data_IF_982297651592
#
_entry.id   IF_982297651592
#
_cell.length_a   1.000
_cell.length_b   1.000
_cell.length_c   1.000
_cell.angle_alpha   90.00
_cell.angle_beta   90.00
_cell.angle_gamma   90.00
#
_symmetry.space_group_name_H-M   'P 1'
#
loop_
_entity.id
_entity.type
_entity.pdbx_description
1 polymer ?
#
# COMPACT_ATOMS: atom_id res chain seq x y z
N UNK A 1 14.44 3.64 10.81
CA UNK A 1 13.09 3.62 11.30
C UNK A 1 12.30 3.42 10.18
N UNK A 2 10.40 2.67 10.36
CA UNK A 2 9.56 2.87 9.38
C UNK A 2 8.90 3.92 9.29
N UNK A 3 8.58 4.33 8.25
CA UNK A 3 7.82 5.79 8.43
C UNK A 3 6.55 5.25 6.97
N UNK A 4 5.54 5.89 6.99
CA UNK A 4 4.21 6.30 5.80
C UNK A 4 4.37 7.53 5.43
N UNK A 5 4.32 7.80 3.97
CA UNK A 5 4.58 9.16 3.53
C UNK A 5 3.60 8.90 2.55
N UNK A 6 2.44 10.35 2.78
CA UNK A 6 1.66 10.54 1.56
C UNK A 6 1.68 11.34 0.54
N UNK A 7 2.02 11.51 -0.74
CA UNK A 7 1.95 12.19 -1.78
C UNK A 7 0.79 12.66 -2.20
N UNK A 8 0.91 14.30 -1.97
CA UNK A 8 -0.83 14.58 -3.11
C UNK A 8 -0.21 15.13 -4.26
N UNK A 9 -0.23 14.48 -5.24
CA UNK A 9 0.20 14.91 -6.95
C UNK A 9 -0.91 15.43 -7.66
N UNK A 10 -0.77 15.99 -8.46
CA UNK A 10 -1.42 16.02 -9.67
C UNK A 10 -1.53 14.79 -10.41
N UNK A 11 -2.26 14.19 -11.08
CA UNK A 11 -2.50 12.82 -11.72
C UNK A 11 -2.41 13.22 -13.36
N UNK A 12 -0.75 13.06 -13.48
CA UNK A 12 -0.29 13.62 -14.75
C UNK A 12 0.39 12.89 -15.41
N UNK A 13 0.62 11.98 -16.74
CA UNK A 13 0.95 10.90 -17.53
C UNK A 13 2.58 10.81 -16.62
N UNK A 14 3.01 9.74 -16.46
CA UNK A 14 4.03 9.67 -15.82
C UNK A 14 4.72 10.12 -14.33
N UNK A 15 3.82 10.49 -13.53
CA UNK A 15 3.94 10.82 -12.15
C UNK A 15 4.68 9.88 -11.58
N UNK A 16 3.86 8.83 -11.43
CA UNK A 16 4.50 7.24 -11.13
C UNK A 16 5.87 6.79 -11.37
N UNK A 17 6.16 6.86 -12.83
CA UNK A 17 7.17 6.81 -12.95
C UNK A 17 8.67 7.96 -12.79
N UNK A 18 8.26 8.94 -12.24
CA UNK A 18 8.92 10.14 -11.81
C UNK A 18 9.48 9.84 -10.53
N UNK A 19 8.51 9.39 -9.51
CA UNK A 19 9.00 8.74 -8.54
C UNK A 19 9.37 7.67 -8.19
N UNK A 20 8.88 6.57 -8.86
CA UNK A 20 9.75 5.54 -8.62
C UNK A 20 11.10 5.56 -9.09
N UNK A 21 11.61 6.32 -10.19
CA UNK A 21 12.95 6.87 -10.51
C UNK A 21 13.73 7.41 -9.50
N UNK A 22 12.99 8.72 -8.95
CA UNK A 22 13.76 9.19 -7.74
C UNK A 22 14.28 8.11 -6.61
N UNK A 23 13.35 7.13 -6.19
CA UNK A 23 13.84 6.33 -5.47
C UNK A 23 15.33 5.46 -5.74
N UNK A 24 14.83 4.76 -7.06
CA UNK A 24 15.79 3.62 -7.72
C UNK A 24 17.06 5.03 -7.77
N UNK A 25 17.43 6.07 -8.07
CA UNK A 25 18.53 6.60 -8.44
C UNK A 25 19.03 7.31 -7.04
N UNK A 26 18.22 7.33 -5.97
CA UNK A 26 18.97 7.74 -4.56
C UNK A 26 18.90 6.72 -3.42
N UNK A 27 18.62 5.40 -4.21
CA UNK A 27 18.91 4.39 -3.69
C UNK A 27 17.78 4.17 -2.12
N UNK A 28 16.40 4.69 -1.79
CA UNK A 28 16.18 4.32 -0.90
C UNK A 28 15.40 3.24 -0.60
N UNK A 29 15.15 2.45 0.43
CA UNK A 29 14.35 1.33 1.14
C UNK A 29 13.07 1.42 1.08
N UNK A 30 12.35 1.10 -0.05
CA UNK A 30 10.59 0.96 -0.11
C UNK A 30 10.38 -0.17 -0.12
N UNK A 31 9.47 -0.28 0.98
CA UNK A 31 8.84 -1.59 1.33
C UNK A 31 7.35 -1.68 0.75
N UNK A 32 6.89 -0.23 0.37
CA UNK A 32 5.44 -0.01 -0.77
C UNK A 32 5.18 0.97 -1.32
N UNK A 33 4.74 0.66 -2.41
CA UNK A 33 4.27 1.97 -3.18
C UNK A 33 2.82 1.81 -3.77
N UNK A 34 2.30 2.36 -3.43
CA UNK A 34 0.68 2.85 -4.05
C UNK A 34 0.25 3.56 -4.17
N UNK A 35 -0.41 3.75 -5.50
CA UNK A 35 -0.73 4.97 -6.12
C UNK A 35 -2.83 5.02 -6.42
N UNK A 36 -3.13 6.07 -6.31
CA UNK A 36 -4.54 5.94 -6.62
C UNK A 36 -5.32 7.46 -6.64
N UNK A 37 -6.30 7.59 -7.20
CA UNK A 37 -7.06 8.95 -7.44
C UNK A 37 -7.76 9.12 -6.22
N UNK A 38 -7.68 10.68 -5.93
CA UNK A 38 -8.73 11.09 -4.56
C UNK A 38 -9.67 11.54 -4.67
N UNK A 39 -10.34 12.05 -4.06
CA UNK A 39 -11.63 12.91 -4.06
C UNK A 39 -11.77 14.24 -4.65
N UNK A 40 -10.49 14.52 -5.24
CA UNK A 40 -10.89 15.99 -6.56
C UNK A 40 -10.63 15.22 -7.42
N UNK A 41 -11.09 15.77 -8.46
CA UNK A 41 -10.38 14.83 -9.84
C UNK A 41 -9.03 15.89 -10.20
N UNK A 42 -8.69 15.10 -11.18
CA UNK A 42 -7.19 15.26 -11.19
C UNK A 42 -6.40 15.36 -10.62
N UNK A 43 -6.59 14.61 -9.44
CA UNK A 43 -5.09 14.37 -7.95
C UNK A 43 -5.56 12.99 -7.87
N UNK A 44 -4.11 13.03 -7.30
CA UNK A 44 -4.05 11.44 -6.71
C UNK A 44 -3.14 11.16 -5.69
N UNK A 45 -3.23 10.35 -4.73
CA UNK A 45 -2.44 10.11 -3.66
C UNK A 45 -1.11 8.85 -3.65
N UNK A 46 -0.26 9.30 -3.47
CA UNK A 46 1.02 8.19 -3.68
C UNK A 46 1.08 7.88 -1.88
N UNK A 47 0.88 6.81 -1.80
CA UNK A 47 1.47 6.44 -0.51
C UNK A 47 2.58 5.23 -0.40
N UNK A 48 3.60 5.58 0.13
CA UNK A 48 4.76 5.02 0.65
C UNK A 48 4.97 4.50 1.61
N UNK A 49 5.53 3.57 1.93
CA UNK A 49 6.39 2.65 3.37
C UNK A 49 7.53 2.75 3.26
N UNK A 50 8.22 3.37 3.84
CA UNK A 50 9.78 3.70 4.01
C UNK A 50 10.46 2.71 5.33
N UNK A 51 11.52 2.31 4.81
CA UNK A 51 12.53 2.08 6.24
C UNK A 51 13.93 2.29 6.29
N UNK A 52 14.13 3.69 7.08
CA UNK A 52 15.35 4.67 6.80
C UNK A 52 15.49 5.21 8.27
N UNK A 53 16.95 5.51 8.26
CA UNK A 53 16.85 6.29 9.31
C UNK A 53 16.17 7.94 8.95
N UNK A 54 16.22 8.95 10.43
CA UNK A 54 15.56 9.81 9.98
C UNK A 54 15.99 10.33 9.19
N UNK A 55 17.13 10.69 9.20
CA UNK A 55 18.12 12.18 7.86
C UNK A 55 17.63 11.27 6.54
N UNK A 56 17.37 9.99 5.99
CA UNK A 56 16.94 9.52 5.12
C UNK A 56 15.57 9.30 5.04
N UNK A 57 14.62 9.51 6.00
CA UNK A 57 13.11 10.19 5.40
C UNK A 57 12.82 11.68 5.18
N UNK A 58 13.59 12.47 6.20
CA UNK A 58 13.46 13.77 5.88
C UNK A 58 14.10 14.37 4.31
N UNK A 59 15.10 13.57 3.39
CA UNK A 59 15.43 13.96 2.07
C UNK A 59 14.34 12.83 1.60
N UNK A 60 13.91 11.80 1.86
CA UNK A 60 12.68 11.57 0.90
C UNK A 60 11.55 12.49 0.39
N UNK A 61 10.97 12.89 1.99
CA UNK A 61 10.34 14.09 1.85
C UNK A 61 10.20 15.55 1.26
N UNK A 62 12.12 16.02 1.31
CA UNK A 62 12.71 16.61 0.65
C UNK A 62 12.93 16.96 -1.23
N UNK A 63 13.21 15.56 -1.35
CA UNK A 63 13.44 15.35 -2.86
C UNK A 63 11.42 15.04 -3.46
N UNK A 64 10.68 14.46 -2.77
CA UNK A 64 9.56 14.43 -3.60
C UNK A 64 9.04 15.92 -3.70
N UNK A 65 8.76 16.94 -2.67
CA UNK A 65 8.53 17.77 -2.66
C UNK A 65 9.32 19.10 -4.10
N UNK A 66 10.48 18.30 -4.49
CA UNK A 66 10.78 19.09 -5.73
C UNK A 66 10.13 18.57 -6.98
N UNK A 67 9.89 17.64 -6.89
CA UNK A 67 9.35 17.02 -8.49
C UNK A 67 7.99 18.31 -8.31
N UNK A 68 7.36 18.58 -9.72
CA UNK A 68 6.91 19.55 -10.50
C UNK A 68 5.01 18.69 -9.95
N UNK A 69 4.36 17.95 -10.47
CA UNK A 69 3.63 16.91 -9.87
C UNK A 69 3.23 17.19 -8.75
N UNK A 70 4.19 17.32 -7.97
CA UNK A 70 4.14 16.64 -6.83
C UNK A 70 3.46 18.32 -5.60
N UNK A 71 1.98 18.22 -5.22
CA UNK A 71 1.46 19.36 -4.38
C UNK A 71 2.04 19.40 -3.31
N UNK A 72 1.65 18.38 -2.35
CA UNK A 72 2.19 18.20 -0.86
C UNK A 72 2.71 16.90 -0.49
N UNK A 73 3.53 17.02 0.41
CA UNK A 73 4.60 15.90 1.05
C UNK A 73 4.48 15.87 2.34
N UNK A 74 3.68 14.63 3.01
CA UNK A 74 3.60 14.98 4.49
C UNK A 74 4.30 13.32 5.21
N UNK A 75 4.92 13.14 6.25
CA UNK A 75 5.22 11.97 6.58
C UNK A 75 3.63 11.90 7.69
N UNK A 76 2.84 10.67 8.07
CA UNK A 76 1.69 10.45 8.42
C UNK A 76 2.18 10.30 9.85
N UNK A 77 1.47 10.47 11.08
CA UNK A 77 1.91 10.03 12.63
C UNK A 77 1.95 8.29 12.76
N UNK A 78 3.03 7.86 13.58
CA UNK A 78 3.25 6.77 13.71
C UNK A 78 2.40 5.48 13.59
N UNK A 79 0.68 5.81 13.74
CA UNK A 79 -0.24 4.74 13.88
C UNK A 79 -1.55 5.28 13.03
N UNK A 80 -0.91 5.59 11.96
CA UNK A 80 -2.31 5.59 10.96
C UNK A 80 -3.32 4.84 10.71
N UNK A 81 -4.17 5.28 10.03
CA UNK A 81 -5.09 4.20 9.49
C UNK A 81 -4.77 3.34 7.76
N UNK A 82 -4.03 2.51 7.86
CA UNK A 82 -3.89 1.66 6.73
C UNK A 82 -3.85 0.38 6.80
N UNK A 83 -4.33 0.10 5.50
CA UNK A 83 -5.23 -1.55 5.39
C UNK A 83 -4.31 -1.85 3.64
N UNK A 84 -4.42 -2.84 3.45
CA UNK A 84 -3.66 -3.55 1.96
C UNK A 84 -4.68 -4.70 1.69
N UNK A 85 -4.70 -5.11 0.70
CA UNK A 85 -5.55 -6.27 0.06
C UNK A 85 -4.52 -7.31 -0.66
N UNK A 86 -4.77 -8.63 -0.05
CA UNK A 86 -4.01 -9.28 -0.79
C UNK A 86 -5.20 -10.51 -1.24
N UNK A 87 -4.80 -10.84 -2.83
CA UNK A 87 -5.27 -11.96 -3.54
C UNK A 87 -4.05 -13.29 -3.59
N UNK A 88 -4.88 -14.54 -2.81
CA UNK A 88 -3.96 -15.82 -2.88
C UNK A 88 -4.57 -16.55 -3.56
N UNK A 89 -3.64 -17.11 -4.63
CA UNK A 89 -4.31 -18.69 -5.22
C UNK A 89 -3.40 -19.75 -4.51
N UNK A 90 -4.14 -20.74 -4.27
CA UNK A 90 -3.48 -21.73 -3.45
C UNK A 90 -4.30 -23.41 -4.16
N UNK A 91 -3.35 -24.69 -3.36
CA UNK A 91 -4.00 -25.78 -3.72
C UNK A 91 -5.76 -26.15 -3.62
N UNK A 92 -6.10 -26.16 -3.96
CA UNK A 92 -7.82 -26.78 -3.18
C UNK A 92 -8.18 -28.37 -3.22
N UNK A 93 -7.08 -29.16 -2.97
CA UNK A 93 -6.79 -30.50 -1.96
C UNK A 93 -7.55 -30.85 -0.85
N UNK A 94 -7.63 -29.72 -0.17
CA UNK A 94 -8.80 -29.43 1.25
C UNK A 94 -9.28 -28.34 1.31
N UNK A 95 -10.66 -28.05 0.88
CA UNK A 95 -11.28 -26.81 0.34
C UNK A 95 -11.49 -26.49 1.84
N UNK A 96 -12.10 -27.50 2.78
CA UNK A 96 -12.36 -27.46 4.06
C UNK A 96 -11.70 -26.50 5.26
N UNK A 97 -10.46 -26.89 4.76
CA UNK A 97 -9.38 -26.34 5.54
C UNK A 97 -8.80 -24.66 5.23
N UNK A 98 -9.10 -24.65 3.96
CA UNK A 98 -9.16 -23.62 2.71
C UNK A 98 -10.08 -22.34 3.28
N UNK A 99 -10.93 -23.55 3.64
CA UNK A 99 -12.18 -21.53 3.70
C UNK A 99 -12.44 -21.76 5.53
N UNK A 100 -11.79 -22.55 6.05
CA UNK A 100 -11.66 -22.70 7.45
C UNK A 100 -10.45 -21.49 8.07
N UNK A 101 -9.15 -21.35 7.39
CA UNK A 101 -8.30 -20.36 7.38
C UNK A 101 -8.82 -18.86 6.75
N UNK A 102 -9.55 -18.62 5.72
CA UNK A 102 -9.99 -18.14 5.15
C UNK A 102 -11.08 -17.61 6.06
N UNK A 103 -11.98 -17.86 6.83
CA UNK A 103 -12.90 -16.95 7.55
C UNK A 103 -12.05 -16.50 8.69
N UNK A 104 -10.99 -16.93 9.31
CA UNK A 104 -10.37 -16.48 10.49
C UNK A 104 -9.40 -15.59 10.34
N UNK A 105 -9.57 -15.35 9.20
CA UNK A 105 -9.20 -13.78 8.50
C UNK A 105 -10.14 -13.11 7.79
N UNK A 106 -11.52 -12.96 8.39
CA UNK A 106 -12.19 -12.69 7.87
C UNK A 106 -12.50 -11.81 6.10
N UNK A 107 -11.40 -13.56 6.03
CA UNK A 107 -11.72 -13.38 4.24
C UNK A 107 -12.34 -13.64 3.50
N UNK A 108 -12.65 -13.98 1.79
CA UNK A 108 -13.46 -14.33 1.00
C UNK A 108 -13.18 -15.07 0.23
N UNK A 109 -13.83 -16.49 -0.57
CA UNK A 109 -13.14 -17.03 -1.29
C UNK A 109 -13.66 -15.99 -2.70
N UNK A 110 -12.68 -16.13 -3.50
CA UNK A 110 -13.43 -15.59 -4.47
C UNK A 110 -13.54 -16.59 -5.93
N UNK A 111 -13.10 -17.56 -5.81
CA UNK A 111 -13.03 -18.14 -7.33
C UNK A 111 -12.47 -20.00 -6.56
N UNK A 112 -13.47 -21.20 -6.83
CA UNK A 112 -13.00 -22.61 -6.39
C UNK A 112 -13.41 -23.53 -7.60
N UNK A 113 -12.14 -24.20 -7.86
CA UNK A 113 -11.90 -25.19 -8.92
C UNK A 113 -11.82 -26.50 -7.90
N UNK A 114 -11.15 -26.98 -8.85
CA UNK A 114 -11.04 -28.76 -8.60
C UNK A 114 -9.80 -28.19 -7.98
N UNK A 115 -8.86 -27.64 -8.86
CA UNK A 115 -7.31 -27.40 -8.45
C UNK A 115 -6.87 -26.32 -7.59
N UNK A 116 -7.77 -25.39 -7.87
CA UNK A 116 -7.17 -24.50 -6.99
C UNK A 116 -8.46 -23.90 -6.17
N UNK A 117 -8.05 -22.93 -5.47
CA UNK A 117 -9.06 -21.52 -4.85
C UNK A 117 -8.47 -20.43 -4.37
N UNK A 118 -9.02 -19.67 -4.95
CA UNK A 118 -8.22 -18.25 -5.13
C UNK A 118 -9.51 -17.26 -3.62
N UNK A 119 -8.49 -16.59 -2.93
CA UNK A 119 -9.18 -15.99 -1.61
C UNK A 119 -8.65 -14.74 -1.59
N UNK A 120 -9.16 -13.69 -1.06
CA UNK A 120 -9.33 -12.14 -0.80
C UNK A 120 -9.18 -12.29 0.41
N UNK A 121 -8.23 -11.31 0.88
CA UNK A 121 -8.16 -10.44 2.57
C UNK A 121 -7.62 -9.21 2.77
N UNK A 122 -7.74 -8.75 3.80
CA UNK A 122 -7.60 -7.35 3.68
C UNK A 122 -7.43 -7.13 5.15
N UNK A 123 -7.06 -5.56 5.59
CA UNK A 123 -6.44 -5.60 6.69
C UNK A 123 -4.91 -5.31 6.82
N UNK A 124 -4.40 -5.08 8.23
CA UNK A 124 -3.16 -4.44 8.20
C UNK A 124 -1.90 -5.33 7.69
N UNK A 125 -1.10 -4.55 7.97
CA UNK A 125 0.42 -5.09 6.97
C UNK A 125 0.99 -6.64 8.11
N UNK A 126 0.51 -6.63 9.28
CA UNK A 126 0.57 -7.10 10.30
C UNK A 126 -0.42 -8.81 10.24
N UNK A 127 -1.71 -8.12 9.59
CA UNK A 127 -2.51 -9.61 9.33
C UNK A 127 -2.39 -9.99 8.03
N UNK A 128 -1.88 -9.31 6.92
CA UNK A 128 -2.01 -9.72 5.85
C UNK A 128 -0.42 -10.95 6.04
N UNK A 129 0.72 -10.49 6.73
CA UNK A 129 1.86 -11.23 6.76
C UNK A 129 1.40 -12.43 7.56
N UNK A 130 0.62 -12.11 8.60
CA UNK A 130 -0.12 -14.02 9.40
C UNK A 130 -0.88 -14.65 8.28
N UNK A 131 -1.47 -14.23 7.80
CA UNK A 131 -2.40 -14.84 6.58
C UNK A 131 -1.75 -15.56 5.61
N UNK A 132 -1.01 -14.57 5.30
CA UNK A 132 0.39 -15.32 4.06
C UNK A 132 0.82 -16.35 5.00
N UNK A 133 1.22 -16.44 5.77
CA UNK A 133 2.08 -17.73 6.79
C UNK A 133 1.46 -18.82 6.73
N UNK A 134 0.06 -18.99 7.16
CA UNK A 134 -1.41 -19.27 8.11
C UNK A 134 -1.31 -20.70 6.12
N UNK A 135 -1.35 -19.36 5.32
CA UNK A 135 -1.97 -20.01 3.93
C UNK A 135 -0.62 -20.87 3.07
N UNK A 136 0.42 -20.85 3.62
CA UNK A 136 1.56 -21.83 3.03
C UNK A 136 1.65 -23.40 2.94
N UNK A 137 0.64 -23.38 4.31
CA UNK A 137 0.49 -25.26 4.50
C UNK A 137 -0.12 -26.04 3.48
N UNK A 138 -1.20 -24.68 2.43
CA UNK A 138 -1.71 -25.49 1.22
C UNK A 138 -0.92 -25.20 -0.15
N UNK A 139 0.27 -24.58 -0.36
CA UNK A 139 0.89 -24.32 -1.43
C UNK A 139 0.44 -23.24 -1.83
N UNK A 140 1.22 -21.96 -1.58
CA UNK A 140 0.72 -21.13 -2.38
C UNK A 140 1.13 -20.74 -3.86
N UNK A 141 0.31 -21.23 -4.87
CA UNK A 141 0.73 -21.15 -6.43
C UNK A 141 1.02 -19.28 -6.83
N UNK A 142 0.25 -18.33 -6.40
CA UNK A 142 0.44 -17.07 -6.71
C UNK A 142 0.02 -16.17 -5.66
N UNK A 143 0.72 -14.80 -5.73
CA UNK A 143 -0.09 -14.11 -4.57
C UNK A 143 0.01 -12.33 -5.01
N UNK A 144 -0.45 -11.60 -5.18
CA UNK A 144 -1.09 -10.31 -5.64
C UNK A 144 -1.20 -9.32 -4.58
N UNK A 145 -0.38 -8.65 -4.12
CA UNK A 145 -0.15 -7.66 -2.72
C UNK A 145 -0.69 -6.28 -3.45
N UNK A 146 -1.18 -5.55 -2.31
CA UNK A 146 -1.61 -3.90 -3.07
C UNK A 146 -0.68 -2.91 -2.57
N UNK A 147 0.00 -3.28 -1.42
CA UNK A 147 0.44 -2.60 -0.59
C UNK A 147 -0.66 -1.90 0.09
N UNK A 148 0.04 -1.04 0.94
CA UNK A 148 -0.72 0.04 2.23
C UNK A 148 -1.40 1.03 1.14
N UNK A 149 -2.67 1.51 1.42
CA UNK A 149 -3.29 2.50 1.53
C UNK A 149 -3.28 3.59 2.74
N UNK A 150 -3.33 4.62 3.15
CA UNK A 150 -3.22 5.25 4.53
C UNK A 150 -3.27 6.73 4.58
N UNK A 151 -3.96 6.71 5.54
CA UNK A 151 -4.48 7.99 6.04
C UNK A 151 -3.91 8.65 7.31
N UNK A 152 -4.34 10.16 7.53
CA UNK A 152 -3.83 10.49 9.10
C UNK A 152 -5.19 9.83 9.86
N UNK A 153 -4.97 9.21 11.16
CA UNK A 153 -6.01 9.44 11.86
C UNK A 153 -6.66 10.64 12.44
N UNK A 154 -8.20 10.71 12.87
CA UNK A 154 -9.05 11.88 12.97
C UNK A 154 -9.39 12.72 11.93
N UNK A 155 -9.34 14.50 12.34
CA UNK A 155 -9.47 15.38 11.13
C UNK A 155 -8.67 15.55 10.12
N UNK A 156 -7.36 15.42 10.15
CA UNK A 156 -6.14 15.90 9.58
C UNK A 156 -6.80 15.45 8.05
N UNK A 157 -6.16 16.29 7.32
CA UNK A 157 -5.87 16.07 6.11
C UNK A 157 -4.33 16.29 5.13
N UNK A 158 -4.04 15.60 4.46
CA UNK A 158 -2.70 15.81 4.04
C UNK A 158 -3.05 17.17 2.68
N UNK A 159 -3.54 17.01 2.09
CA UNK A 159 -3.72 18.39 1.45
C UNK A 159 -5.18 18.61 1.15
N UNK A 160 -5.61 19.79 0.78
CA UNK A 160 -6.60 20.03 0.29
C UNK A 160 -6.37 21.17 -0.93
N UNK A 161 -7.59 21.29 -2.21
CA UNK A 161 -6.53 21.47 -3.54
C UNK A 161 -6.46 23.02 -3.17
N UNK A 162 -7.40 24.27 -2.54
CA UNK A 162 -6.91 25.46 -1.90
C UNK A 162 -5.72 25.86 -1.31
N UNK A 163 -5.15 24.73 -0.65
CA UNK A 163 -4.29 24.64 -0.08
C UNK A 163 -2.72 25.29 -1.00
N UNK A 164 -2.79 24.62 -2.19
CA UNK A 164 -1.75 24.88 -3.31
C UNK A 164 -2.07 26.27 -3.56
N UNK A 165 -2.82 27.02 -3.54
CA UNK A 165 -2.54 28.70 -3.92
C UNK A 165 -2.14 29.58 -2.78
N UNK A 166 -1.89 28.74 -1.82
CA UNK A 166 -1.95 29.61 -0.53
C UNK A 166 0.00 29.04 -0.34
#
# INVERSE_FOLDING_TARGET
RRATISAYVENEPGVLARVSGLFHRRQFNIESLTGGPTQNEGYSRITLVVEEPDPGIDQIQKQLEKLIPVIHVRELDRNPVARELIILKVDGEEPDKVQAITDMYDGEALDAGPETVTVQITGSEEKIDDAIDAFKQFNIREIARTGQAALARGAEETARVEERHT
#
